data_IF_917744420616
#
_entry.id   IF_917744420616
#
_cell.length_a   1.000
_cell.length_b   1.000
_cell.length_c   1.000
_cell.angle_alpha   90.00
_cell.angle_beta   90.00
_cell.angle_gamma   90.00
#
_symmetry.space_group_name_H-M   'P 1'
#
loop_
_entity.id
_entity.type
_entity.pdbx_description
1 polymer ?
#
# COMPACT_ATOMS: atom_id res chain seq x y z
N UNK A 1 22.97 -9.90 -33.67
CA UNK A 1 23.45 -9.92 -32.40
C UNK A 1 22.99 -8.84 -31.58
N UNK A 2 22.03 -7.67 -32.06
CA UNK A 2 21.20 -6.74 -32.03
C UNK A 2 19.93 -6.64 -31.56
N UNK A 3 19.00 -7.88 -31.29
CA UNK A 3 17.99 -7.97 -31.60
C UNK A 3 17.69 -8.82 -30.11
N UNK A 4 19.07 -9.22 -29.33
CA UNK A 4 18.52 -9.95 -28.14
C UNK A 4 19.14 -9.43 -27.06
N UNK A 5 19.53 -8.03 -26.82
CA UNK A 5 19.75 -6.71 -26.13
C UNK A 5 18.15 -5.46 -25.73
N UNK A 6 17.43 -5.30 -26.83
CA UNK A 6 16.59 -4.76 -27.11
C UNK A 6 15.10 -5.60 -26.09
N UNK A 7 15.34 -6.94 -26.03
CA UNK A 7 14.29 -7.66 -25.53
C UNK A 7 14.48 -7.84 -23.91
N UNK A 8 16.01 -7.41 -23.76
CA UNK A 8 16.05 -7.61 -21.83
C UNK A 8 15.63 -6.40 -21.37
N UNK A 9 15.37 -5.33 -22.08
CA UNK A 9 14.80 -4.25 -21.35
C UNK A 9 13.34 -4.15 -21.04
N UNK A 10 12.37 -4.97 -21.53
CA UNK A 10 11.22 -5.01 -21.28
C UNK A 10 10.90 -5.92 -20.55
N UNK A 11 11.65 -6.68 -20.00
CA UNK A 11 11.55 -7.89 -19.33
C UNK A 11 11.96 -7.69 -17.74
N UNK A 12 13.13 -6.61 -17.94
CA UNK A 12 13.21 -6.02 -16.35
C UNK A 12 12.32 -5.10 -15.68
N UNK A 13 10.88 -5.23 -15.77
CA UNK A 13 10.05 -4.65 -15.78
C UNK A 13 9.27 -5.37 -14.54
N UNK A 14 9.30 -6.67 -15.18
CA UNK A 14 8.38 -7.97 -15.10
C UNK A 14 8.86 -8.82 -14.03
N UNK A 15 8.37 -9.34 -12.86
CA UNK A 15 8.92 -10.37 -12.20
C UNK A 15 7.71 -11.46 -12.01
N UNK A 16 8.05 -12.63 -12.30
CA UNK A 16 6.89 -14.07 -11.91
C UNK A 16 7.35 -14.87 -11.14
N UNK A 17 6.43 -15.01 -10.46
CA UNK A 17 6.95 -16.10 -9.39
C UNK A 17 5.89 -17.04 -9.45
N UNK A 18 6.33 -18.26 -9.64
CA UNK A 18 6.00 -19.46 -10.14
C UNK A 18 5.67 -20.44 -8.71
N UNK A 19 4.82 -21.07 -9.30
CA UNK A 19 4.37 -22.09 -8.17
C UNK A 19 5.31 -23.57 -8.24
N UNK A 20 6.17 -23.83 -7.74
CA UNK A 20 7.19 -25.18 -7.30
C UNK A 20 6.35 -25.93 -6.60
N UNK A 21 6.07 -27.25 -6.42
CA UNK A 21 5.15 -27.62 -5.06
C UNK A 21 6.52 -28.86 -5.07
N UNK A 22 7.79 -28.56 -4.89
CA UNK A 22 9.03 -29.44 -4.97
C UNK A 22 9.89 -29.95 -2.99
N UNK A 23 9.16 -28.79 -2.29
CA UNK A 23 9.21 -29.28 -0.94
C UNK A 23 8.36 -28.42 0.22
N UNK A 24 8.59 -29.56 1.06
CA UNK A 24 7.73 -28.66 2.65
C UNK A 24 7.73 -27.15 2.26
N UNK A 25 8.75 -26.66 2.14
CA UNK A 25 8.78 -25.11 2.61
C UNK A 25 9.16 -24.39 1.27
N UNK A 26 8.22 -24.98 0.38
CA UNK A 26 8.14 -24.16 -0.88
C UNK A 26 7.58 -23.02 -0.25
N UNK A 27 6.78 -22.34 0.26
CA UNK A 27 5.90 -21.32 0.47
C UNK A 27 6.60 -20.65 0.80
N UNK A 28 7.70 -21.00 2.00
CA UNK A 28 8.91 -19.79 2.12
C UNK A 28 10.05 -19.30 1.40
N UNK A 29 9.91 -20.03 0.45
CA UNK A 29 10.77 -19.92 -1.20
C UNK A 29 9.61 -18.76 -1.70
N UNK A 30 8.76 -19.28 -1.81
CA UNK A 30 7.35 -18.07 -2.96
C UNK A 30 7.92 -16.57 -2.21
N UNK A 31 7.52 -16.61 -0.99
CA UNK A 31 7.68 -15.41 0.19
C UNK A 31 9.15 -14.66 0.20
N UNK A 32 10.10 -15.18 0.02
CA UNK A 32 11.92 -14.80 -0.52
C UNK A 32 11.91 -14.25 -1.82
N UNK A 33 10.97 -14.95 -2.74
CA UNK A 33 10.90 -14.65 -4.33
C UNK A 33 10.21 -13.14 -4.16
N UNK A 34 8.84 -13.14 -3.74
CA UNK A 34 8.47 -11.81 -3.20
C UNK A 34 8.80 -10.68 -2.78
N UNK A 35 9.76 -11.00 -1.45
CA UNK A 35 10.45 -9.81 -0.89
C UNK A 35 11.20 -9.33 -1.51
N UNK A 36 12.26 -10.35 -2.78
CA UNK A 36 13.31 -9.69 -3.20
C UNK A 36 12.64 -9.08 -4.16
N UNK A 37 11.48 -8.97 -5.11
CA UNK A 37 10.84 -8.10 -6.61
C UNK A 37 10.56 -7.15 -5.44
N UNK A 38 9.77 -7.15 -4.43
CA UNK A 38 9.26 -6.10 -3.77
C UNK A 38 10.88 -5.42 -3.78
N UNK A 39 11.70 -5.71 -2.95
CA UNK A 39 12.88 -4.68 -3.29
C UNK A 39 13.96 -4.12 -4.49
N UNK A 40 14.05 -5.57 -5.70
CA UNK A 40 14.04 -4.38 -6.66
C UNK A 40 13.37 -3.50 -7.26
N UNK A 41 12.14 -3.79 -6.78
CA UNK A 41 11.66 -2.45 -7.95
C UNK A 41 10.70 -2.85 -9.12
N UNK A 42 10.55 -3.58 -8.86
CA UNK A 42 10.10 -4.20 -10.66
C UNK A 42 8.59 -3.60 -10.70
N UNK A 43 8.27 -3.37 -12.07
CA UNK A 43 6.85 -2.47 -12.24
C UNK A 43 5.62 -3.46 -12.18
N UNK A 44 5.52 -4.63 -12.27
CA UNK A 44 4.65 -5.66 -12.45
C UNK A 44 5.26 -7.19 -11.79
N UNK A 45 4.61 -7.48 -10.70
CA UNK A 45 4.85 -8.61 -10.08
C UNK A 45 3.68 -9.33 -10.23
N UNK A 46 4.27 -10.81 -10.72
CA UNK A 46 2.70 -11.91 -10.85
C UNK A 46 2.82 -12.81 -10.39
N UNK A 47 2.00 -13.03 -9.30
CA UNK A 47 2.26 -14.25 -8.11
C UNK A 47 1.23 -15.18 -9.16
N UNK A 48 1.78 -16.29 -8.70
CA UNK A 48 0.94 -17.68 -9.53
C UNK A 48 0.35 -18.33 -8.51
N UNK A 49 1.10 -18.37 -7.18
CA UNK A 49 0.85 -19.47 -6.24
C UNK A 49 -0.64 -18.47 -5.38
N UNK A 50 -1.90 -19.02 -5.66
CA UNK A 50 -3.18 -18.23 -5.39
C UNK A 50 -3.02 -18.10 -4.17
N UNK A 51 -2.68 -18.94 -2.56
CA UNK A 51 -2.37 -18.91 -1.56
C UNK A 51 -1.97 -17.51 -0.91
N UNK A 52 -0.52 -17.23 -1.74
CA UNK A 52 0.81 -15.91 -1.15
C UNK A 52 -0.10 -14.77 -2.16
N UNK A 53 -0.55 -15.21 -3.29
CA UNK A 53 -1.54 -14.42 -3.98
C UNK A 53 -2.57 -13.38 -3.28
N UNK A 54 -3.68 -14.44 -2.55
CA UNK A 54 -4.87 -13.87 -1.77
C UNK A 54 -4.39 -13.07 -0.75
N UNK A 55 -2.77 -13.54 -0.01
CA UNK A 55 -2.38 -13.05 1.44
C UNK A 55 -1.90 -11.35 1.18
N UNK A 56 -1.46 -11.59 0.03
CA UNK A 56 -0.82 -10.36 -0.45
C UNK A 56 -1.81 -9.48 -1.05
N UNK A 57 -2.62 -9.90 -2.03
CA UNK A 57 -3.81 -8.64 -1.98
C UNK A 57 -4.75 -8.31 -0.74
N UNK A 58 -5.11 -9.36 0.57
CA UNK A 58 -5.85 -8.83 1.53
C UNK A 58 -4.56 -8.09 2.37
N UNK A 59 -3.74 -8.00 2.46
CA UNK A 59 -2.49 -6.97 3.19
C UNK A 59 -2.36 -5.80 2.27
N UNK A 60 -2.80 -5.55 1.59
CA UNK A 60 -3.01 -4.89 0.26
C UNK A 60 -3.84 -3.96 0.81
N UNK A 61 -5.39 -4.78 0.72
CA UNK A 61 -5.95 -4.35 0.83
C UNK A 61 -6.14 -3.63 2.44
N UNK A 62 -5.97 -4.20 3.38
CA UNK A 62 -5.55 -3.54 4.70
C UNK A 62 -4.80 -2.43 4.58
N UNK A 63 -4.49 -2.41 4.63
CA UNK A 63 -3.43 -0.85 4.00
C UNK A 63 -3.94 -0.26 3.57
N UNK A 64 -4.44 -0.02 2.07
CA UNK A 64 -5.73 0.98 1.91
C UNK A 64 -6.75 1.26 2.37
N UNK A 65 -7.48 0.28 3.42
CA UNK A 65 -8.51 1.11 4.78
C UNK A 65 -7.53 1.42 5.48
N UNK A 66 -6.17 1.51 5.64
CA UNK A 66 -5.68 2.44 7.24
C UNK A 66 -5.38 3.86 6.79
N UNK A 67 -4.98 3.94 5.32
CA UNK A 67 -4.84 4.99 4.34
C UNK A 67 -5.97 5.74 4.67
N UNK A 68 -7.08 5.09 4.03
CA UNK A 68 -8.10 5.96 3.99
C UNK A 68 -8.87 6.52 5.49
N UNK A 69 -8.82 5.44 6.85
CA UNK A 69 -9.44 5.64 7.33
C UNK A 69 -8.16 6.74 8.61
N UNK A 70 -7.06 7.13 8.34
CA UNK A 70 -5.92 7.54 8.58
C UNK A 70 -6.42 9.42 8.18
N UNK A 71 -6.65 9.56 7.25
CA UNK A 71 -6.94 10.48 6.36
C UNK A 71 -8.54 10.79 7.13
N UNK A 72 -9.33 10.09 6.51
CA UNK A 72 -10.83 10.53 7.36
C UNK A 72 -11.00 10.93 8.80
N UNK A 73 -10.28 9.98 10.05
CA UNK A 73 -10.13 10.87 11.40
C UNK A 73 -9.43 12.50 11.31
N UNK A 74 -8.12 12.39 10.61
CA UNK A 74 -7.21 13.58 10.46
C UNK A 74 -8.26 14.41 9.97
N UNK A 75 -9.17 14.70 9.00
CA UNK A 75 -9.92 15.09 8.47
C UNK A 75 -11.41 15.92 9.57
N UNK A 76 -11.23 14.57 10.31
CA UNK A 76 -12.62 14.98 11.15
C UNK A 76 -12.33 15.60 12.30
N UNK A 77 -11.16 15.27 12.89
CA UNK A 77 -10.37 15.99 13.97
C UNK A 77 -10.30 17.72 13.60
N UNK A 78 -9.68 17.91 12.47
CA UNK A 78 -9.76 19.34 12.30
C UNK A 78 -11.30 19.90 12.26
N UNK A 79 -12.38 19.29 11.24
CA UNK A 79 -13.95 19.64 11.19
C UNK A 79 -13.99 20.18 12.79
N UNK A 80 -13.72 18.73 13.98
CA UNK A 80 -14.54 19.24 15.38
C UNK A 80 -13.40 20.17 15.71
N UNK A 81 -12.12 20.27 15.08
CA UNK A 81 -11.30 21.50 15.92
C UNK A 81 -11.89 22.94 15.73
N UNK A 82 -12.42 23.12 14.54
CA UNK A 82 -12.60 23.95 13.93
C UNK A 82 -14.33 25.15 14.49
N UNK A 83 -15.24 23.83 14.49
CA UNK A 83 -16.66 24.04 14.53
C UNK A 83 -17.15 23.98 15.67
N UNK A 84 -16.49 23.41 16.97
CA UNK A 84 -17.10 22.73 18.15
C UNK A 84 -15.97 23.07 19.03
N UNK A 85 -14.64 24.27 19.09
CA UNK A 85 -13.89 24.86 19.95
C UNK A 85 -14.17 24.95 20.87
N UNK A 86 -15.37 25.23 21.24
CA UNK A 86 -15.54 25.62 22.91
C UNK A 86 -16.23 24.43 23.75
N UNK A 87 -16.05 22.88 23.14
CA UNK A 87 -15.88 21.76 24.09
C UNK A 87 -14.94 20.65 23.82
N UNK A 88 -13.55 21.13 24.87
CA UNK A 88 -12.68 20.62 24.52
C UNK A 88 -12.42 18.96 24.46
N UNK A 89 -13.85 18.14 25.23
CA UNK A 89 -13.48 17.07 25.95
C UNK A 89 -13.91 16.22 24.13
N UNK A 90 -15.03 16.55 23.53
CA UNK A 90 -15.31 16.21 21.93
C UNK A 90 -14.03 16.59 20.99
N UNK A 91 -13.39 17.69 21.41
CA UNK A 91 -12.22 17.89 20.38
C UNK A 91 -11.18 16.71 20.59
N UNK A 92 -10.74 16.51 22.09
CA UNK A 92 -10.11 15.77 22.32
C UNK A 92 -10.25 14.16 22.00
N UNK A 93 -11.18 13.55 22.60
CA UNK A 93 -11.76 12.32 21.43
C UNK A 93 -11.15 11.83 20.08
N UNK A 94 -11.62 12.97 19.38
CA UNK A 94 -11.28 12.69 17.91
C UNK A 94 -9.75 13.10 17.58
N UNK A 95 -9.14 13.96 18.02
CA UNK A 95 -7.58 14.68 18.42
C UNK A 95 -6.79 12.75 18.19
N UNK A 96 -7.26 12.50 19.45
CA UNK A 96 -6.36 10.93 20.43
C UNK A 96 -6.61 9.96 19.61
N UNK A 97 -8.31 10.33 18.50
CA UNK A 97 -8.56 9.01 17.75
C UNK A 97 -7.56 9.33 16.43
N UNK A 98 -7.79 10.28 15.89
CA UNK A 98 -6.58 10.88 14.43
C UNK A 98 -5.45 10.19 14.80
N UNK A 99 -4.64 10.71 15.95
CA UNK A 99 -3.23 10.69 16.64
C UNK A 99 -3.33 9.04 16.04
N UNK A 100 -3.99 8.37 16.67
CA UNK A 100 -3.58 6.57 17.18
C UNK A 100 -4.31 5.98 15.49
N UNK A 101 -4.50 6.65 14.70
CA UNK A 101 -5.10 6.22 13.78
C UNK A 101 -3.91 6.29 12.56
N UNK A 102 -3.37 7.47 12.58
CA UNK A 102 -2.22 7.66 11.95
C UNK A 102 -1.20 7.42 12.24
N UNK A 103 -0.81 7.07 13.49
CA UNK A 103 0.49 6.31 13.95
C UNK A 103 0.46 4.87 13.64
N UNK A 104 -0.92 4.01 13.98
CA UNK A 104 -1.00 2.78 12.84
C UNK A 104 -0.85 2.36 11.52
N UNK A 105 -0.79 3.82 10.99
CA UNK A 105 -0.87 3.75 9.31
C UNK A 105 0.88 3.88 9.51
N UNK A 106 1.38 5.13 9.59
CA UNK A 106 2.63 5.42 9.77
C UNK A 106 3.74 3.99 10.24
N UNK A 107 3.55 3.40 11.10
CA UNK A 107 4.27 1.84 11.43
C UNK A 107 4.01 0.95 10.83
N UNK A 108 2.66 0.32 10.49
CA UNK A 108 2.10 -0.89 10.04
C UNK A 108 2.26 -1.16 8.53
N UNK A 109 2.16 0.35 7.49
CA UNK A 109 1.90 0.50 6.58
C UNK A 109 3.14 1.72 5.86
N UNK A 110 3.13 2.69 5.81
CA UNK A 110 3.60 3.59 5.45
C UNK A 110 5.33 3.22 5.07
N UNK A 111 5.80 2.28 5.66
CA UNK A 111 7.26 1.43 5.10
C UNK A 111 7.06 0.99 4.51
N UNK A 112 6.35 -0.13 4.72
CA UNK A 112 5.86 -1.66 3.94
C UNK A 112 6.17 -1.68 2.34
N UNK A 113 6.79 -2.37 1.99
CA UNK A 113 6.94 -2.32 0.43
C UNK A 113 6.10 -2.55 -0.71
N UNK A 114 5.05 -3.33 -0.13
CA UNK A 114 3.79 -3.08 -0.35
C UNK A 114 2.78 -2.13 -0.84
N UNK A 115 3.33 -1.29 0.00
CA UNK A 115 2.47 0.09 0.23
C UNK A 115 2.37 0.60 -1.89
N UNK A 116 3.20 0.45 -2.21
CA UNK A 116 3.45 0.88 -3.71
C UNK A 116 3.08 -0.03 -4.50
N UNK A 117 2.09 -0.82 -4.12
CA UNK A 117 1.90 -1.79 -5.42
C UNK A 117 0.23 -1.66 -5.20
N UNK A 118 -0.55 -1.56 -6.00
CA UNK A 118 -1.72 -2.25 -6.22
C UNK A 118 -2.12 -3.67 -6.94
N UNK A 119 -2.96 -4.51 -6.37
CA UNK A 119 -3.99 -5.32 -6.82
C UNK A 119 -4.93 -5.37 -8.51
N UNK A 120 -4.08 -5.29 -9.07
CA UNK A 120 -5.26 -5.56 -10.60
C UNK A 120 -5.29 -7.10 -10.79
N UNK A 121 -6.79 -6.91 -10.81
CA UNK A 121 -7.83 -8.07 -11.32
C UNK A 121 -8.10 -7.64 -12.50
N UNK A 122 -8.16 -6.63 -13.53
CA UNK A 122 -8.55 -6.40 -14.84
C UNK A 122 -7.42 -6.50 -15.70
N UNK A 123 -7.17 -7.98 -16.15
CA UNK A 123 -6.27 -8.52 -16.77
C UNK A 123 -5.70 -7.92 -18.11
N UNK A 124 -7.00 -7.10 -18.84
CA UNK A 124 -7.17 -6.07 -19.73
C UNK A 124 -6.48 -5.25 -20.17
N UNK A 125 -6.11 -4.77 -19.03
CA UNK A 125 -5.18 -3.26 -19.21
C UNK A 125 -3.93 -3.27 -18.63
N UNK A 126 -3.56 -5.09 -18.48
CA UNK A 126 -2.05 -5.03 -18.43
C UNK A 126 -1.11 -5.05 -19.95
N UNK A 127 -0.17 -4.62 -19.80
CA UNK A 127 0.94 -4.45 -21.30
C UNK A 127 1.22 -5.74 -21.89
N UNK A 128 1.11 -6.91 -21.05
CA UNK A 128 2.23 -7.94 -21.55
C UNK A 128 0.85 -8.81 -21.10
N UNK A 129 -0.01 -8.83 -21.99
CA UNK A 129 -0.90 -10.14 -22.11
C UNK A 129 -0.65 -11.16 -22.64
N UNK A 130 0.51 -11.30 -23.79
CA UNK A 130 1.04 -12.92 -24.04
C UNK A 130 1.22 -13.47 -22.50
N UNK A 131 1.91 -13.01 -21.40
CA UNK A 131 1.77 -13.56 -20.11
C UNK A 131 1.39 -13.92 -19.28
N UNK A 132 -0.26 -13.91 -20.08
CA UNK A 132 -1.27 -14.52 -19.37
C UNK A 132 -1.75 -15.78 -19.74
N UNK A 133 -1.19 -15.97 -21.22
CA UNK A 133 -0.93 -17.70 -22.44
C UNK A 133 0.12 -18.49 -21.74
N UNK A 134 0.90 -17.77 -20.64
CA UNK A 134 1.95 -18.93 -20.03
C UNK A 134 1.24 -19.11 -18.47
N UNK A 135 0.72 -18.66 -18.10
CA UNK A 135 0.31 -18.76 -16.67
C UNK A 135 -0.44 -20.23 -16.43
N UNK A 136 -0.97 -20.47 -17.37
CA UNK A 136 -1.78 -21.96 -17.24
C UNK A 136 -3.28 -21.44 -16.61
N UNK A 137 -4.11 -22.70 -16.22
CA UNK A 137 -5.47 -22.03 -15.70
C UNK A 137 -5.29 -21.67 -14.14
N UNK A 138 -4.54 -21.88 -13.46
CA UNK A 138 -4.31 -20.96 -12.41
C UNK A 138 -4.94 -19.48 -12.30
N UNK A 139 -5.39 -18.88 -10.81
CA UNK A 139 -5.84 -17.37 -11.45
C UNK A 139 -4.77 -16.65 -10.88
N UNK A 140 -3.80 -15.91 -11.17
CA UNK A 140 -2.58 -15.18 -10.82
C UNK A 140 -3.05 -13.95 -10.36
N UNK A 141 -2.37 -13.53 -9.22
CA UNK A 141 -2.59 -12.00 -8.79
C UNK A 141 -1.38 -11.00 -9.57
N UNK A 142 -1.93 -10.19 -10.13
CA UNK A 142 -0.99 -9.02 -10.32
C UNK A 142 -1.03 -7.93 -9.16
N UNK A 143 -0.05 -7.81 -9.05
CA UNK A 143 0.65 -6.93 -8.17
C UNK A 143 1.02 -5.26 -9.48
N UNK A 144 0.69 -4.38 -9.92
CA UNK A 144 1.60 -3.41 -10.62
C UNK A 144 1.67 -2.18 -9.78
N UNK A 145 2.79 -1.68 -9.65
CA UNK A 145 3.56 -0.28 -9.25
C UNK A 145 2.98 0.49 -9.60
N UNK A 146 2.49 1.17 -8.45
CA UNK A 146 2.06 3.01 -8.70
C UNK A 146 2.65 3.62 -8.06
N UNK A 147 3.05 4.59 -8.45
CA UNK A 147 4.17 5.82 -8.04
C UNK A 147 2.85 6.85 -6.53
N UNK A 148 3.00 6.23 -5.33
CA UNK A 148 2.42 6.39 -4.68
C UNK A 148 2.55 7.99 -3.81
N UNK A 149 3.47 8.80 -4.23
CA UNK A 149 4.41 9.84 -3.94
C UNK A 149 3.27 10.93 -3.54
N UNK A 150 2.32 10.93 -4.51
CA UNK A 150 1.51 12.49 -4.62
C UNK A 150 0.49 12.29 -3.14
N UNK A 151 -0.13 10.70 -3.27
CA UNK A 151 -0.82 10.33 -2.21
C UNK A 151 -0.35 10.45 -1.26
N UNK A 152 0.63 9.91 -0.67
CA UNK A 152 1.78 9.65 0.77
C UNK A 152 1.89 11.40 0.80
N UNK A 153 2.21 12.86 -0.02
CA UNK A 153 2.13 14.18 0.27
C UNK A 153 1.23 14.40 0.58
N UNK A 154 0.05 13.94 0.14
CA UNK A 154 -1.41 14.91 0.16
C UNK A 154 -1.64 13.97 2.04
N UNK A 155 -1.36 13.02 1.98
CA UNK A 155 -2.15 12.28 3.68
C UNK A 155 -0.92 13.21 4.54
N UNK A 156 0.19 13.47 3.99
CA UNK A 156 1.40 14.06 4.97
C UNK A 156 1.13 15.74 5.25
N UNK A 157 0.71 16.17 4.38
CA UNK A 157 0.04 17.76 4.57
C UNK A 157 -1.23 17.71 5.33
N UNK A 158 -1.93 16.82 5.11
CA UNK A 158 -3.68 17.02 6.02
C UNK A 158 -3.06 16.43 7.29
N UNK A 159 -2.30 15.33 7.90
CA UNK A 159 -1.63 15.00 9.04
C UNK A 159 -1.42 15.91 10.00
N UNK A 160 0.13 16.88 9.29
CA UNK A 160 0.63 17.89 9.80
C UNK A 160 0.14 19.01 10.05
N UNK A 161 -1.55 19.29 9.01
CA UNK A 161 -2.24 20.67 9.27
C UNK A 161 -3.02 19.87 10.38
N UNK A 162 -3.38 18.84 10.60
CA UNK A 162 -4.54 18.31 11.86
C UNK A 162 -3.91 18.54 13.03
N UNK A 163 -2.50 17.95 13.27
CA UNK A 163 -1.45 17.82 14.36
C UNK A 163 -1.80 19.38 14.77
N UNK A 164 -1.30 20.14 13.79
CA UNK A 164 -0.99 21.77 14.10
C UNK A 164 -2.17 22.70 14.68
N UNK A 165 -3.57 22.18 14.18
CA UNK A 165 -4.90 23.17 14.84
C UNK A 165 -5.05 22.11 15.96
N UNK A 166 -5.13 20.70 16.15
CA UNK A 166 -5.10 20.00 17.21
C UNK A 166 -4.11 20.21 18.40
N UNK A 167 -2.98 20.68 18.58
CA UNK A 167 -2.25 21.23 19.68
C UNK A 167 -1.93 22.39 19.43
N UNK A 168 -2.16 23.94 18.76
CA UNK A 168 -2.69 25.18 19.00
C UNK A 168 -3.78 25.05 20.07
N UNK A 169 -4.81 24.43 19.61
CA UNK A 169 -5.95 24.60 20.50
C UNK A 169 -5.90 23.95 22.07
N UNK A 170 -5.03 22.53 22.20
CA UNK A 170 -5.08 22.35 22.98
C UNK A 170 -4.22 23.22 23.75
N UNK A 171 -3.18 23.81 23.39
CA UNK A 171 -2.20 25.04 24.06
C UNK A 171 -3.05 26.38 24.91
N UNK A 172 -4.38 26.54 23.81
CA UNK A 172 -5.21 27.06 24.00
C UNK A 172 -5.88 27.02 25.67
N UNK A 173 -6.47 25.44 25.43
CA UNK A 173 -7.08 25.13 26.66
C UNK A 173 -5.91 25.05 27.65
N UNK A 174 -5.06 25.31 27.70
CA UNK A 174 -3.94 25.12 29.06
C UNK A 174 -3.31 26.69 29.14
N UNK A 175 -3.79 27.25 28.75
CA UNK A 175 -3.45 29.07 28.62
C UNK A 175 -4.40 29.89 29.64
#
# INVERSE_FOLDING_TARGET
>A
MVDEVENRNDTASVSIIREVYDSANAHEAFEYELERALEAEYNLIVIEPSKLGDETSRWITVGNCLHKTASLSGLTAIVTGLVWGEQPYICGTFGITAVITCGLYTVSWQFDPCCQYQVETDTSKLPHVELLAVLGPSSPTFLVRKDDRRRRILHGTITITAFGICAWRFYQAFK
#
